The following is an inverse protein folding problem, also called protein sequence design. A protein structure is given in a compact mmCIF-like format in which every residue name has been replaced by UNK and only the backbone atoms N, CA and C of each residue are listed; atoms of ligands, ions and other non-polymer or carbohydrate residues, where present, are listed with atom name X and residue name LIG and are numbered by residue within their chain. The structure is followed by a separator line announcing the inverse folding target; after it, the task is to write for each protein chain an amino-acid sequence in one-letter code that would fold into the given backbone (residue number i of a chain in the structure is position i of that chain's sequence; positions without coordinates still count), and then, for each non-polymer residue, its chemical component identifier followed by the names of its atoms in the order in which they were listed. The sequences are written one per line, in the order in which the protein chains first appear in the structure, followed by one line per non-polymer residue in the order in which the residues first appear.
data_IF_054585390907
#
_entry.id   IF_054585390907
#
_cell.length_a   1.000
_cell.length_b   1.000
_cell.length_c   1.000
_cell.angle_alpha   90.00
_cell.angle_beta   90.00
_cell.angle_gamma   90.00
#
_symmetry.space_group_name_H-M   'P 1'
#
loop_
_entity.id
_entity.type
_entity.pdbx_description
1 polymer ?
#
# COMPACT_ATOMS: atom_id res chain seq x y z
N UNK A 1 23.53 -8.95 -7.38
CA UNK A 1 22.28 -8.50 -7.93
C UNK A 1 22.41 -7.24 -8.67
N UNK A 2 22.58 -6.34 -8.51
CA UNK A 2 22.59 -4.87 -9.07
C UNK A 2 23.88 -3.94 -9.82
N UNK A 3 24.69 -4.84 -8.99
CA UNK A 3 26.52 -4.14 -9.51
C UNK A 3 26.40 -4.25 -11.14
N UNK A 4 26.17 -5.34 -12.03
CA UNK A 4 26.23 -5.30 -13.27
C UNK A 4 25.44 -4.44 -14.15
N UNK A 5 23.63 -3.77 -13.40
CA UNK A 5 22.74 -3.07 -14.07
C UNK A 5 23.12 -1.63 -13.28
N UNK A 6 24.08 -1.32 -12.26
CA UNK A 6 24.01 0.08 -12.00
C UNK A 6 25.75 0.62 -13.23
N UNK A 7 26.38 -0.44 -13.05
CA UNK A 7 27.64 0.05 -13.40
C UNK A 7 27.57 0.34 -14.80
N UNK A 8 28.03 2.00 -14.55
CA UNK A 8 28.20 2.80 -16.25
C UNK A 8 29.52 2.42 -16.85
N UNK A 9 29.53 2.11 -18.44
CA UNK A 9 30.60 2.37 -19.11
C UNK A 9 31.05 3.77 -19.02
N UNK A 10 32.00 4.31 -18.68
CA UNK A 10 32.40 5.59 -18.72
C UNK A 10 34.17 5.37 -19.24
N UNK A 11 34.40 6.74 -19.61
CA UNK A 11 35.90 7.10 -19.85
C UNK A 11 36.67 8.13 -19.35
N UNK A 12 35.49 8.28 -17.91
CA UNK A 12 35.93 9.71 -16.91
C UNK A 12 36.24 8.86 -16.08
N UNK A 13 37.18 9.82 -15.49
CA UNK A 13 38.11 9.13 -14.31
C UNK A 13 36.84 9.25 -13.62
N UNK A 14 37.29 8.39 -12.15
CA UNK A 14 36.21 9.03 -10.99
C UNK A 14 34.10 8.55 -11.48
N UNK A 15 34.15 7.48 -11.97
CA UNK A 15 33.04 6.97 -11.98
C UNK A 15 32.19 6.87 -10.58
N UNK A 16 31.08 7.04 -10.25
CA UNK A 16 30.50 6.93 -9.17
C UNK A 16 29.98 5.59 -8.94
N UNK A 17 30.53 4.91 -7.91
CA UNK A 17 30.50 2.60 -8.01
C UNK A 17 28.81 2.75 -7.87
N UNK A 18 28.24 1.34 -8.16
CA UNK A 18 27.15 0.96 -8.04
C UNK A 18 26.55 1.58 -6.50
N UNK A 19 27.87 0.70 -5.80
CA UNK A 19 27.46 0.82 -4.24
C UNK A 19 27.01 2.45 -3.58
N UNK A 20 28.02 3.05 -4.28
CA UNK A 20 27.29 4.76 -4.03
C UNK A 20 26.66 5.12 -4.52
N UNK A 21 25.81 4.95 -5.98
CA UNK A 21 24.59 4.74 -6.18
C UNK A 21 23.71 4.53 -5.14
N UNK A 22 23.47 3.00 -5.15
CA UNK A 22 22.76 2.64 -4.15
C UNK A 22 22.67 3.48 -2.52
N UNK A 23 23.83 4.00 -2.26
CA UNK A 23 24.03 4.33 -0.43
C UNK A 23 23.11 5.87 -0.69
N UNK A 24 23.46 6.57 -2.15
CA UNK A 24 22.79 7.58 -2.20
C UNK A 24 21.07 7.69 -2.50
N UNK A 25 20.86 6.69 -2.84
CA UNK A 25 19.63 6.22 -2.96
C UNK A 25 18.65 5.88 -1.79
N UNK A 26 19.51 5.38 -1.34
CA UNK A 26 19.13 4.60 0.58
C UNK A 26 18.69 5.83 1.27
N UNK A 27 19.95 6.53 1.65
CA UNK A 27 20.07 7.66 2.11
C UNK A 27 18.74 8.81 1.64
N UNK A 28 18.34 8.75 0.49
CA UNK A 28 16.97 10.10 0.07
C UNK A 28 16.10 9.15 0.37
N UNK A 29 16.18 7.82 0.34
CA UNK A 29 14.71 6.99 0.81
C UNK A 29 14.26 7.38 1.70
N UNK A 30 15.85 7.31 3.04
CA UNK A 30 15.62 7.21 4.36
C UNK A 30 15.51 8.88 4.81
N UNK A 31 15.34 9.64 4.33
CA UNK A 31 15.59 11.05 4.89
C UNK A 31 14.49 12.15 4.46
N UNK A 32 13.71 11.61 3.12
CA UNK A 32 13.30 12.20 2.13
C UNK A 32 13.87 13.86 1.59
N UNK A 33 15.18 14.14 2.07
CA UNK A 33 15.86 15.22 2.27
C UNK A 33 15.91 15.90 0.62
N UNK A 34 16.50 16.97 0.36
CA UNK A 34 17.46 17.64 -0.76
C UNK A 34 18.24 16.93 -1.41
N UNK A 35 18.46 16.54 -2.66
CA UNK A 35 19.20 16.08 -3.37
C UNK A 35 20.58 16.65 -3.27
N UNK A 36 20.28 17.83 -2.59
CA UNK A 36 21.96 18.76 -2.56
C UNK A 36 22.65 17.75 -1.19
N UNK A 37 22.13 18.32 0.21
CA UNK A 37 22.27 17.53 1.32
C UNK A 37 22.85 16.29 0.80
N UNK A 38 22.02 15.13 0.41
CA UNK A 38 22.20 14.07 -0.48
C UNK A 38 23.90 13.84 -0.69
N UNK A 39 23.62 14.58 -1.85
CA UNK A 39 25.13 14.73 -2.73
C UNK A 39 26.11 15.18 -1.62
N UNK A 40 25.98 16.20 -0.90
CA UNK A 40 27.27 16.48 -0.01
C UNK A 40 27.80 15.47 0.83
N UNK A 41 26.92 14.52 1.02
CA UNK A 41 27.67 13.29 1.99
C UNK A 41 28.69 12.55 1.29
N UNK A 42 28.73 12.94 -0.15
CA UNK A 42 29.44 11.95 -0.96
C UNK A 42 30.38 13.08 -1.67
N UNK A 43 30.16 14.02 -1.65
CA UNK A 43 31.12 15.06 -2.54
C UNK A 43 30.49 15.25 -4.09
N UNK A 44 29.14 15.14 -4.03
CA UNK A 44 28.84 15.09 -5.60
C UNK A 44 27.44 15.44 -6.17
N UNK A 45 27.16 16.26 -7.21
CA UNK A 45 26.59 17.49 -7.61
C UNK A 45 25.46 17.03 -7.48
N UNK A 46 24.20 17.72 -6.82
CA UNK A 46 22.73 17.14 -7.31
C UNK A 46 21.93 16.64 -8.09
N UNK A 47 22.69 16.91 -9.36
CA UNK A 47 22.39 16.16 -10.42
C UNK A 47 23.12 14.53 -10.76
N UNK A 48 24.14 14.28 -10.12
CA UNK A 48 24.94 12.74 -10.22
C UNK A 48 23.46 12.45 -8.97
N UNK A 49 23.29 13.09 -7.95
CA UNK A 49 22.42 11.95 -6.90
C UNK A 49 20.88 11.67 -7.63
N UNK A 50 20.22 12.83 -8.29
CA UNK A 50 19.26 12.23 -9.03
C UNK A 50 19.20 11.26 -10.26
N UNK A 51 20.34 11.33 -10.73
CA UNK A 51 20.40 10.06 -11.57
C UNK A 51 20.91 8.94 -11.40
N UNK A 52 21.32 8.83 -9.72
CA UNK A 52 21.53 7.78 -8.93
C UNK A 52 20.26 7.31 -8.78
N UNK A 53 19.61 7.95 -7.84
CA UNK A 53 18.20 7.74 -7.46
C UNK A 53 16.81 7.13 -8.48
N UNK A 54 17.38 8.25 -9.51
CA UNK A 54 16.34 6.99 -10.88
C UNK A 54 16.86 5.91 -11.28
N UNK A 55 18.02 5.87 -11.60
CA UNK A 55 18.23 4.15 -11.88
C UNK A 55 18.32 3.31 -11.24
N UNK A 56 18.30 3.76 -9.93
CA UNK A 56 17.98 2.45 -8.73
C UNK A 56 16.74 2.30 -8.18
N UNK A 57 15.83 3.04 -8.37
CA UNK A 57 14.50 3.26 -7.67
C UNK A 57 14.18 2.10 -9.35
N UNK A 58 14.66 2.35 -10.14
CA UNK A 58 14.09 1.36 -11.59
C UNK A 58 14.69 0.28 -11.40
N UNK A 59 15.81 -0.15 -11.34
CA UNK A 59 16.22 -1.42 -10.81
C UNK A 59 15.54 -2.07 -9.59
N UNK A 60 15.48 -1.37 -8.55
CA UNK A 60 14.56 -2.00 -7.26
C UNK A 60 13.12 -2.08 -7.43
N UNK A 61 12.25 -1.39 -8.46
CA UNK A 61 11.25 -1.71 -9.14
C UNK A 61 11.14 -2.90 -9.91
N UNK A 62 11.64 -3.33 -10.78
CA UNK A 62 12.05 -4.28 -11.04
C UNK A 62 11.98 -5.28 -10.79
N UNK A 63 12.03 -5.82 -9.48
CA UNK A 63 12.25 -6.72 -8.38
C UNK A 63 10.40 -6.85 -8.02
N UNK A 64 9.81 -6.04 -8.38
CA UNK A 64 8.79 -6.54 -7.74
C UNK A 64 7.61 -7.53 -7.82
N UNK A 65 7.69 -8.16 -9.08
CA UNK A 65 7.47 -9.94 -9.35
C UNK A 65 7.67 -10.41 -8.14
N UNK A 66 9.43 -10.11 -7.53
CA UNK A 66 10.05 -10.80 -7.07
C UNK A 66 9.51 -10.79 -5.00
N UNK A 67 9.05 -9.80 -4.59
CA UNK A 67 8.78 -9.28 -3.87
C UNK A 67 7.38 -8.99 -3.13
N UNK A 68 6.56 -8.22 -4.46
CA UNK A 68 5.18 -7.90 -4.07
C UNK A 68 4.15 -9.01 -5.27
N UNK A 69 3.69 -9.94 -4.64
CA UNK A 69 2.90 -11.19 -5.41
C UNK A 69 2.24 -11.19 -4.21
N UNK A 70 0.29 -11.23 -4.46
CA UNK A 70 -0.29 -12.22 -3.60
C UNK A 70 -0.07 -13.70 -3.71
N UNK A 71 -0.67 -14.47 -2.72
CA UNK A 71 -0.11 -15.84 -2.61
C UNK A 71 -0.52 -17.17 -3.90
N UNK A 72 0.54 -17.20 -4.08
CA UNK A 72 0.28 -18.32 -6.01
C UNK A 72 -0.13 -19.49 -5.67
N UNK A 73 -0.34 -20.74 -4.57
CA UNK A 73 -0.41 -21.56 -4.01
C UNK A 73 -1.45 -21.65 -2.82
N UNK A 74 -2.25 -22.94 -3.13
CA UNK A 74 -2.95 -23.40 -2.27
C UNK A 74 -2.79 -22.48 -0.47
N UNK A 75 -1.46 -23.67 -0.05
CA UNK A 75 -0.83 -24.04 1.11
C UNK A 75 -0.11 -22.09 1.51
N UNK A 76 0.03 -20.87 0.47
CA UNK A 76 0.22 -19.80 0.80
C UNK A 76 -0.87 -18.82 0.94
N UNK A 77 -1.79 -19.45 0.16
CA UNK A 77 -3.20 -19.16 0.44
C UNK A 77 -4.23 -19.69 2.15
N UNK A 78 -3.99 -20.58 2.27
CA UNK A 78 -4.66 -21.02 3.39
C UNK A 78 -3.67 -20.38 4.50
N UNK A 79 -2.22 -20.14 4.57
CA UNK A 79 -1.27 -19.58 5.93
C UNK A 79 -1.61 -18.27 5.81
N UNK A 80 -1.90 -17.15 4.63
CA UNK A 80 -2.41 -15.82 4.91
C UNK A 80 -3.97 -15.40 5.33
N UNK A 81 -4.70 -16.89 5.19
CA UNK A 81 -6.07 -16.94 5.48
C UNK A 81 -6.44 -16.94 6.89
N UNK A 82 -5.25 -17.84 7.47
CA UNK A 82 -5.09 -18.26 8.76
C UNK A 82 -4.32 -17.49 9.91
N UNK A 83 -3.76 -16.32 9.19
CA UNK A 83 -2.61 -15.52 9.37
C UNK A 83 -3.64 -13.89 9.70
N UNK A 84 -4.72 -14.15 8.98
CA UNK A 84 -5.65 -12.87 8.92
C UNK A 84 -6.92 -13.24 9.95
N UNK A 85 -7.25 -15.02 10.15
CA UNK A 85 -8.39 -14.99 11.02
C UNK A 85 -7.66 -15.10 12.48
N UNK A 86 -6.54 -14.79 12.65
CA UNK A 86 -5.72 -14.68 14.20
C UNK A 86 -6.25 -12.92 14.63
N UNK A 87 -6.66 -12.70 13.81
CA UNK A 87 -6.42 -11.00 13.99
C UNK A 87 -7.83 -10.99 14.93
N UNK A 88 -8.79 -11.19 14.22
CA UNK A 88 -10.17 -10.75 15.47
C UNK A 88 -11.14 -11.81 14.71
N UNK A 89 -10.66 -12.96 13.89
CA UNK A 89 -11.54 -13.98 13.84
C UNK A 89 -12.53 -13.90 12.13
N UNK A 90 -11.65 -12.92 11.71
CA UNK A 90 -12.42 -12.82 10.26
C UNK A 90 -12.24 -14.02 9.30
N UNK A 91 -13.17 -14.84 8.72
CA UNK A 91 -12.87 -16.05 7.99
C UNK A 91 -12.59 -15.64 6.45
N UNK A 92 -11.42 -16.42 6.07
CA UNK A 92 -11.30 -16.45 4.21
C UNK A 92 -10.89 -15.09 3.70
N UNK A 93 -10.06 -14.14 4.88
CA UNK A 93 -9.51 -13.05 3.91
C UNK A 93 -8.02 -13.45 3.59
N UNK A 94 -7.51 -12.78 2.33
CA UNK A 94 -6.51 -12.92 1.47
C UNK A 94 -5.92 -11.52 1.59
N UNK A 95 -6.72 -10.41 1.71
CA UNK A 95 -5.34 -9.26 2.09
C UNK A 95 -6.56 -8.27 2.24
N UNK A 96 -5.73 -7.17 3.21
CA UNK A 96 -6.72 -5.45 3.23
C UNK A 96 -5.99 -5.43 2.42
N UNK A 97 -7.26 -4.17 1.70
CA UNK A 97 -7.22 -3.42 0.76
C UNK A 97 -7.46 -2.15 0.91
N UNK A 98 -6.38 -0.87 0.72
CA UNK A 98 -6.57 0.71 1.02
C UNK A 98 -5.73 1.37 -0.15
N UNK A 99 -6.20 2.63 0.03
CA UNK A 99 -5.38 3.67 -0.40
C UNK A 99 -4.67 4.51 0.18
N UNK A 100 -3.17 5.08 0.03
CA UNK A 100 -2.69 5.89 0.47
C UNK A 100 -1.98 7.02 -0.13
N UNK A 101 -1.83 8.50 0.01
CA UNK A 101 -1.71 9.78 -0.84
C UNK A 101 -0.28 9.30 -0.66
N UNK A 102 0.73 9.96 -1.88
CA UNK A 102 2.03 10.24 -1.96
C UNK A 102 1.93 11.24 -2.14
N UNK A 103 2.83 12.45 -1.81
CA UNK A 103 2.89 13.86 -1.86
C UNK A 103 3.27 14.47 -2.39
N UNK A 104 2.69 15.40 -3.69
CA UNK A 104 3.86 15.92 -4.75
C UNK A 104 3.69 17.50 -4.75
N UNK A 105 4.40 17.88 -5.55
CA UNK A 105 4.67 19.34 -5.99
C UNK A 105 3.63 19.56 -6.86
N UNK A 106 2.95 20.64 -7.28
CA UNK A 106 1.91 20.59 -8.71
C UNK A 106 2.90 20.58 -9.73
N UNK A 107 1.97 18.83 -10.71
CA UNK A 107 2.87 19.17 -11.61
C UNK A 107 3.02 20.37 -12.38
N UNK A 108 2.00 21.48 -12.37
CA UNK A 108 2.05 22.39 -13.22
C UNK A 108 0.96 22.38 -14.44
N UNK A 109 0.88 23.55 -15.28
CA UNK A 109 0.09 22.93 -16.81
C UNK A 109 -1.69 22.51 -16.56
N UNK A 110 -2.19 22.17 -17.56
CA UNK A 110 -3.57 22.54 -17.34
C UNK A 110 -4.41 21.00 -16.41
N UNK A 111 -3.44 20.24 -16.35
CA UNK A 111 -3.77 18.97 -15.91
C UNK A 111 -3.05 18.55 -14.48
N UNK A 112 -3.41 19.97 -13.75
CA UNK A 112 -2.91 20.02 -12.19
C UNK A 112 -3.82 19.97 -11.34
N UNK A 113 -4.64 19.62 -11.65
CA UNK A 113 -6.20 20.02 -11.11
C UNK A 113 -6.66 18.02 -10.73
N UNK A 114 -6.11 17.51 -11.50
CA UNK A 114 -5.93 15.84 -11.25
C UNK A 114 -5.61 15.02 -10.49
N UNK A 115 -4.37 15.80 -10.16
CA UNK A 115 -3.59 15.68 -8.75
C UNK A 115 -3.80 15.94 -7.32
N UNK A 116 -5.11 17.13 -7.42
CA UNK A 116 -5.27 17.93 -6.24
C UNK A 116 -6.34 16.72 -5.32
N UNK A 117 -5.85 16.24 -4.58
CA UNK A 117 -6.98 15.84 -3.48
C UNK A 117 -7.82 16.39 -2.63
N UNK A 118 -8.90 15.64 -1.78
CA UNK A 118 -9.91 16.10 -0.98
C UNK A 118 -9.05 16.85 0.51
N UNK A 119 -8.29 16.90 0.20
CA UNK A 119 -7.54 17.75 1.29
C UNK A 119 -6.90 18.81 0.90
N UNK A 120 -6.88 19.59 -0.47
CA UNK A 120 -6.43 20.39 -1.34
C UNK A 120 -4.85 20.25 -1.16
N UNK A 121 -4.51 19.28 -1.46
CA UNK A 121 -2.54 18.70 -1.63
C UNK A 121 -2.39 18.07 -2.67
N UNK A 122 -1.93 18.29 -3.47
CA UNK A 122 -1.21 17.45 -4.89
C UNK A 122 -0.69 16.06 -4.28
N UNK A 123 -1.02 15.23 -5.16
CA UNK A 123 -0.70 14.00 -4.78
C UNK A 123 -0.88 12.85 -5.54
N UNK A 124 -0.22 11.94 -5.34
CA UNK A 124 -0.29 10.16 -6.42
C UNK A 124 -1.26 9.49 -5.33
N UNK A 125 -2.32 9.03 -6.07
CA UNK A 125 -3.29 7.85 -5.47
C UNK A 125 -2.87 6.75 -5.34
N UNK A 126 -2.21 5.89 -4.38
CA UNK A 126 -1.54 4.65 -4.54
C UNK A 126 -2.26 3.43 -3.60
N UNK A 127 -2.76 2.53 -4.40
CA UNK A 127 -3.50 1.61 -3.63
C UNK A 127 -2.93 0.49 -3.61
N UNK A 128 -2.73 -0.45 -2.43
CA UNK A 128 -2.23 -1.38 -2.13
C UNK A 128 -3.33 -2.82 -1.30
N UNK A 129 -2.83 -3.84 -1.49
CA UNK A 129 -3.22 -5.49 -0.58
C UNK A 129 -2.19 -5.06 0.50
N UNK A 130 -2.50 -5.55 1.72
CA UNK A 130 -1.45 -5.64 2.57
C UNK A 130 -2.02 -6.77 3.28
N UNK A 131 -1.53 -8.01 3.74
CA UNK A 131 -1.54 -8.74 4.36
C UNK A 131 -0.98 -9.26 6.37
N UNK A 132 -2.08 -9.80 6.69
CA UNK A 132 -1.87 -10.05 8.38
C UNK A 132 -0.48 -9.48 8.68
N UNK A 133 0.51 -9.96 8.58
CA UNK A 133 2.23 -9.54 8.39
C UNK A 133 2.64 -7.73 7.79
N UNK A 134 2.00 -7.21 7.24
CA UNK A 134 2.28 -5.88 7.27
C UNK A 134 3.24 -6.34 5.51
N UNK A 135 3.02 -7.38 5.05
CA UNK A 135 3.27 -7.08 3.37
C UNK A 135 2.98 -6.50 2.68
N UNK A 136 3.27 -6.10 1.73
CA UNK A 136 2.95 -5.14 0.15
C UNK A 136 2.47 -6.67 -0.50
N UNK A 137 1.48 -6.88 -0.57
CA UNK A 137 0.87 -8.12 -1.80
C UNK A 137 0.71 -7.54 -3.18
N UNK A 138 0.22 -6.32 -2.93
CA UNK A 138 -0.27 -5.91 -4.21
C UNK A 138 -0.10 -4.01 -4.47
N UNK A 139 0.38 -3.53 -5.53
CA UNK A 139 1.01 -2.08 -5.03
C UNK A 139 -0.01 -1.32 -7.06
N UNK A 140 -0.78 -0.13 -7.19
CA UNK A 140 -0.51 0.71 -8.18
C UNK A 140 -0.75 1.84 -7.42
N UNK A 141 0.51 2.07 -8.30
CA UNK A 141 0.74 3.59 -8.10
C UNK A 141 0.72 5.01 -9.04
N UNK A 142 -0.03 5.04 -10.00
CA UNK A 142 -0.01 5.43 -11.38
C UNK A 142 -1.28 6.55 -11.20
N UNK A 143 -2.03 6.70 -10.04
CA UNK A 143 -3.36 7.44 -10.17
C UNK A 143 -3.11 8.78 -9.80
N UNK A 144 -3.53 9.63 -10.38
CA UNK A 144 -3.56 11.06 -10.10
C UNK A 144 -4.41 11.25 -8.16
N UNK A 145 -3.93 12.30 -7.65
CA UNK A 145 -4.76 12.14 -6.16
C UNK A 145 -6.27 12.59 -5.95
N UNK A 146 -6.45 13.40 -6.95
CA UNK A 146 -8.35 13.47 -7.15
C UNK A 146 -9.14 12.06 -7.66
N UNK A 147 -8.22 11.01 -7.86
CA UNK A 147 -8.67 9.72 -8.07
C UNK A 147 -9.42 9.07 -6.93
N UNK A 148 -10.85 8.64 -7.13
CA UNK A 148 -11.42 7.69 -5.89
C UNK A 148 -10.62 6.06 -5.57
N UNK A 149 -10.68 5.65 -4.86
CA UNK A 149 -10.25 4.66 -4.03
C UNK A 149 -10.96 3.36 -5.81
N UNK A 150 -12.31 3.78 -5.46
CA UNK A 150 -13.23 2.75 -6.43
C UNK A 150 -12.49 2.80 -7.54
N UNK A 151 -12.44 3.65 -8.43
CA UNK A 151 -12.08 3.84 -9.62
C UNK A 151 -10.47 3.23 -9.68
N UNK A 152 -9.69 3.37 -8.91
CA UNK A 152 -8.37 2.47 -8.90
C UNK A 152 -8.33 1.26 -8.96
N UNK A 153 -9.45 0.83 -7.80
CA UNK A 153 -9.91 -1.15 -7.84
C UNK A 153 -10.86 -1.11 -9.01
N UNK A 154 -10.86 -0.61 -9.58
CA UNK A 154 -11.86 -1.28 -11.11
C UNK A 154 -10.89 -1.13 -12.15
N UNK A 155 -10.01 -0.28 -12.17
CA UNK A 155 -8.79 -0.45 -13.14
C UNK A 155 -7.54 -1.01 -12.89
N UNK A 156 -7.86 -1.81 -11.58
CA UNK A 156 -6.40 -2.80 -11.51
C UNK A 156 -6.72 -4.13 -11.23
N UNK A 157 -5.40 -4.62 -12.01
CA UNK A 157 -5.63 -6.24 -12.23
C UNK A 157 -5.41 -6.60 -11.43
N UNK A 158 -6.11 -6.40 -10.25
CA UNK A 158 -6.10 -7.51 -8.74
C UNK A 158 -7.57 -7.70 -8.70
N UNK A 159 -8.29 -6.73 -9.40
CA UNK A 159 -9.88 -7.20 -9.40
C UNK A 159 -10.00 -7.98 -10.73
N UNK A 160 -9.19 -8.11 -11.80
CA UNK A 160 -9.51 -9.03 -12.24
C UNK A 160 -9.26 -10.27 -11.98
N UNK A 161 -7.97 -10.60 -11.48
CA UNK A 161 -7.59 -12.18 -10.65
C UNK A 161 -8.51 -12.48 -9.77
N UNK A 162 -8.98 -11.37 -8.57
CA UNK A 162 -10.51 -11.78 -7.89
C UNK A 162 -11.90 -12.65 -8.69
N UNK A 163 -12.01 -11.84 -9.55
CA UNK A 163 -12.89 -12.30 -10.59
C UNK A 163 -13.22 -13.50 -11.12
N UNK A 164 -11.82 -13.66 -11.80
CA UNK A 164 -11.13 -14.97 -12.04
C UNK A 164 -11.02 -16.32 -11.54
N UNK A 165 -11.66 -16.16 -10.12
CA UNK A 165 -11.11 -16.80 -8.87
C UNK A 165 -9.81 -17.10 -8.57
N UNK A 166 -9.14 -16.75 -9.08
CA UNK A 166 -7.79 -16.81 -8.91
C UNK A 166 -7.10 -17.36 -7.33
N UNK A 167 -7.90 -16.68 -6.77
CA UNK A 167 -7.66 -16.92 -5.06
C UNK A 167 -8.96 -17.35 -4.36
N UNK A 168 -9.61 -18.41 -5.35
CA UNK A 168 -11.15 -19.20 -4.76
C UNK A 168 -11.80 -18.22 -3.76
N UNK A 169 -12.76 -19.04 -3.13
CA UNK A 169 -13.56 -18.52 -1.99
C UNK A 169 -13.00 -17.59 -1.32
N UNK A 170 -12.26 -16.84 -1.67
CA UNK A 170 -11.49 -15.69 -0.06
C UNK A 170 -12.13 -14.15 -0.65
N UNK A 171 -11.84 -12.91 0.62
CA UNK A 171 -12.02 -12.13 0.50
C UNK A 171 -11.08 -10.97 0.45
N UNK A 172 -11.32 -9.85 -0.30
CA UNK A 172 -10.48 -8.53 0.42
C UNK A 172 -11.07 -8.18 0.82
N UNK A 173 -10.54 -7.26 1.86
CA UNK A 173 -11.35 -6.03 3.02
C UNK A 173 -10.76 -4.58 2.73
N UNK A 174 -11.88 -4.07 2.49
CA UNK A 174 -11.97 -2.63 1.92
C UNK A 174 -12.65 -1.32 2.85
N UNK A 175 -12.41 -0.58 3.01
CA UNK A 175 -13.18 0.35 3.82
C UNK A 175 -14.52 0.96 2.60
N UNK A 176 -15.57 1.88 3.12
CA UNK A 176 -16.35 2.31 3.21
C UNK A 176 -16.68 3.21 1.39
N UNK A 177 -15.43 3.74 1.03
CA UNK A 177 -15.44 3.96 -0.25
C UNK A 177 -14.82 3.00 -1.25
N UNK A 178 -14.84 1.84 -1.06
CA UNK A 178 -15.27 0.67 -1.92
C UNK A 178 -16.80 0.18 -2.22
N UNK A 179 -16.97 -0.24 -3.42
CA UNK A 179 -18.33 -0.84 -3.55
C UNK A 179 -18.12 -2.42 -2.94
N UNK A 180 -18.75 -2.68 -2.47
CA UNK A 180 -19.29 -4.22 -1.89
C UNK A 180 -19.42 -5.07 -3.17
N UNK A 181 -18.59 -6.57 -2.82
CA UNK A 181 -18.24 -7.18 -4.18
C UNK A 181 -18.29 -8.47 -3.67
N UNK A 182 -18.71 -9.93 -4.31
CA UNK A 182 -18.67 -11.02 -4.25
C UNK A 182 -17.24 -11.29 -3.76
N UNK A 183 -16.14 -10.48 -3.80
CA UNK A 183 -14.88 -10.31 -3.22
C UNK A 183 -14.48 -9.47 -2.38
N UNK A 184 -14.84 -8.72 -2.37
CA UNK A 184 -14.49 -7.62 -1.57
C UNK A 184 -15.54 -7.10 -0.38
N UNK A 185 -15.42 -6.92 0.86
CA UNK A 185 -16.19 -6.65 2.18
C UNK A 185 -15.82 -5.21 2.31
N UNK A 186 -17.08 -4.62 2.75
CA UNK A 186 -17.03 -3.38 3.51
C UNK A 186 -17.68 -3.61 4.71
N UNK A 187 -17.66 -2.48 5.31
CA UNK A 187 -18.19 -2.60 6.82
C UNK A 187 -19.81 -1.96 6.55
N UNK A 188 -20.75 -2.11 7.42
CA UNK A 188 -21.51 -1.80 6.89
C UNK A 188 -21.69 -0.12 8.28
N UNK A 189 -23.02 0.50 7.26
CA UNK A 189 -23.20 1.79 7.66
C UNK A 189 -23.84 1.93 9.11
N UNK A 190 -24.90 1.04 9.20
CA UNK A 190 -25.76 1.40 10.32
C UNK A 190 -25.96 -0.44 10.72
N UNK A 191 -25.03 -0.69 11.70
CA UNK A 191 -25.10 -2.18 12.60
C UNK A 191 -26.26 -2.20 13.10
N UNK A 192 -26.88 -2.94 13.14
CA UNK A 192 -28.25 -3.06 14.35
C UNK A 192 -28.40 -3.83 15.42
N UNK A 193 -27.86 -5.97 14.75
CA UNK A 193 -28.16 -6.76 15.33
C UNK A 193 -26.43 -6.88 15.66
N UNK A 194 -26.51 -8.03 17.11
CA UNK A 194 -25.05 -8.33 17.50
C UNK A 194 -24.50 -8.81 16.70
N UNK A 195 -24.37 -9.79 15.39
CA UNK A 195 -23.92 -10.39 14.40
C UNK A 195 -23.54 -9.19 13.68
N UNK A 196 -24.18 -8.11 13.44
CA UNK A 196 -23.90 -6.82 12.54
C UNK A 196 -22.41 -6.02 13.50
N UNK A 197 -22.66 -5.92 14.51
CA UNK A 197 -22.02 -5.41 15.15
C UNK A 197 -19.91 -6.05 15.35
N UNK A 198 -20.45 -7.32 15.53
CA UNK A 198 -19.36 -8.44 15.68
C UNK A 198 -18.53 -8.06 14.13
N UNK A 199 -19.49 -8.67 13.38
CA UNK A 199 -19.17 -8.24 11.71
C UNK A 199 -18.20 -7.27 11.43
N UNK A 200 -18.72 -5.62 11.49
CA UNK A 200 -17.75 -4.75 11.81
C UNK A 200 -16.89 -4.44 12.88
N UNK A 201 -16.87 -4.75 14.40
CA UNK A 201 -15.56 -4.98 15.02
C UNK A 201 -14.64 -5.34 14.40
N UNK A 202 -15.07 -6.78 14.02
CA UNK A 202 -13.81 -8.15 13.07
C UNK A 202 -13.21 -7.19 12.24
N UNK A 203 -14.09 -6.97 11.12
CA UNK A 203 -13.93 -6.32 9.74
C UNK A 203 -12.75 -5.22 10.19
N UNK A 204 -12.94 -4.27 10.99
CA UNK A 204 -11.96 -3.17 11.05
C UNK A 204 -11.11 -3.55 11.90
N UNK A 205 -10.90 -4.29 12.86
CA UNK A 205 -9.65 -4.58 13.67
C UNK A 205 -8.83 -5.43 12.27
N UNK A 206 -9.56 -6.33 11.40
CA UNK A 206 -9.08 -7.55 10.29
C UNK A 206 -8.24 -6.30 9.55
N UNK A 207 -9.13 -5.25 8.93
CA UNK A 207 -8.46 -4.49 7.92
C UNK A 207 -7.56 -3.45 8.52
N UNK A 208 -7.28 -3.16 9.64
CA UNK A 208 -6.39 -2.19 10.36
C UNK A 208 -5.14 -2.01 9.75
N UNK A 209 -4.67 -3.67 9.48
CA UNK A 209 -3.30 -3.92 9.14
C UNK A 209 -2.40 -3.08 7.58
N UNK A 210 -3.45 -2.69 6.80
CA UNK A 210 -3.21 -1.80 5.83
C UNK A 210 -2.84 -0.36 6.29
N UNK A 211 -3.92 0.03 6.91
CA UNK A 211 -3.29 0.98 7.22
C UNK A 211 -2.13 1.13 8.42
N UNK A 212 -1.42 0.08 9.65
CA UNK A 212 -0.37 -0.01 9.72
C UNK A 212 0.71 -0.23 9.02
N UNK A 213 0.21 -0.61 7.70
CA UNK A 213 1.46 -0.95 6.66
C UNK A 213 1.92 0.31 5.95
N UNK A 214 1.01 0.74 5.75
CA UNK A 214 1.06 2.53 5.64
C UNK A 214 1.81 3.37 6.60
N UNK A 215 1.59 3.34 7.73
CA UNK A 215 2.61 3.56 8.67
C UNK A 215 3.97 3.66 8.76
N UNK A 216 4.13 1.91 8.79
CA UNK A 216 5.34 1.49 9.09
C UNK A 216 6.70 1.83 7.57
N UNK A 217 5.62 1.72 6.47
CA UNK A 217 6.65 1.89 5.33
C UNK A 217 6.78 3.50 4.88
N UNK A 218 5.99 4.35 5.40
CA UNK A 218 6.27 6.11 5.26
C UNK A 218 7.54 6.46 6.26
N UNK A 219 7.58 5.64 7.63
CA UNK A 219 8.09 5.91 8.61
C UNK A 219 9.70 5.96 8.07
N UNK A 220 9.61 4.24 7.42
CA UNK A 220 10.87 3.57 6.88
C UNK A 220 11.35 4.09 6.06
N UNK A 221 10.35 4.75 5.07
CA UNK A 221 11.03 5.87 4.10
C UNK A 221 10.51 6.87 3.77
N UNK A 222 10.75 7.92 4.89
CA UNK A 222 10.02 9.42 4.72
C UNK A 222 10.25 10.10 3.46
N UNK A 223 10.99 10.00 2.30
CA UNK A 223 10.48 10.50 1.17
C UNK A 223 9.84 10.56 0.61
N UNK A 224 8.18 9.30 0.98
CA UNK A 224 6.98 8.62 0.21
C UNK A 224 6.46 9.38 1.24
N UNK A 225 6.85 9.84 2.51
CA UNK A 225 5.80 10.29 3.53
C UNK A 225 5.67 11.65 3.73
N UNK A 226 6.91 12.32 2.95
CA UNK A 226 7.20 13.75 2.90
C UNK A 226 6.58 14.15 1.65
N UNK A 227 6.84 15.57 1.10
CA UNK A 227 6.31 16.00 -0.14
C UNK A 227 7.71 15.37 -1.21
N UNK A 228 7.26 14.92 -2.26
CA UNK A 228 8.98 14.59 -2.81
C UNK A 228 8.43 15.68 -3.92
N UNK A 229 9.96 15.84 -4.12
CA UNK A 229 10.31 17.23 -5.22
C UNK A 229 11.08 16.37 -6.75
N UNK A 230 10.00 15.74 -7.19
CA UNK A 230 11.20 14.72 -8.08
C UNK A 230 9.95 14.85 -9.36
N UNK A 231 10.22 14.53 -10.51
CA UNK A 231 9.60 14.40 -11.86
C UNK A 231 8.28 13.41 -11.35
N UNK A 232 7.44 13.22 -12.00
CA UNK A 232 5.76 12.27 -11.55
C UNK A 232 7.05 11.60 -12.29
N UNK A 233 7.86 11.11 -13.57
CA UNK A 233 7.80 9.92 -14.27
C UNK A 233 8.82 9.18 -13.15
N UNK A 234 9.47 9.47 -12.35
CA UNK A 234 10.17 9.56 -11.14
C UNK A 234 9.50 8.80 -10.04
N UNK A 235 8.80 9.17 -9.81
CA UNK A 235 7.89 9.27 -8.38
C UNK A 235 7.38 7.75 -8.44
N UNK A 236 6.88 6.87 -9.51
CA UNK A 236 6.34 5.69 -9.35
C UNK A 236 7.27 4.73 -8.67
N UNK A 237 8.29 4.86 -9.81
CA UNK A 237 9.78 3.98 -9.46
C UNK A 237 10.34 4.23 -8.50
N UNK A 238 10.51 5.35 -7.58
CA UNK A 238 10.40 5.51 -6.06
C UNK A 238 9.78 4.57 -5.70
N UNK A 239 8.25 5.11 -5.03
CA UNK A 239 7.20 4.21 -4.61
C UNK A 239 7.39 2.89 -4.60
N UNK A 240 7.33 2.35 -6.46
CA UNK A 240 7.62 0.88 -5.86
C UNK A 240 8.45 0.41 -5.47
N UNK A 241 9.88 1.22 -5.73
CA UNK A 241 11.24 -0.02 -5.17
C UNK A 241 11.02 0.74 -3.71
N UNK A 242 10.41 1.57 -3.11
CA UNK A 242 10.64 1.73 -1.34
C UNK A 242 9.36 0.27 -0.77
N UNK A 243 8.64 0.06 -2.03
CA UNK A 243 7.52 -1.02 -1.30
C UNK A 243 8.44 -2.16 -1.04
N UNK A 244 9.10 -2.46 -2.45
CA UNK A 244 10.30 -3.62 -2.66
C UNK A 244 10.89 -4.16 -1.24
N UNK A 245 11.78 -2.46 -0.64
CA UNK A 245 12.77 -2.75 0.11
C UNK A 245 11.74 -2.74 1.40
N UNK A 246 10.66 -2.39 1.82
CA UNK A 246 9.43 -2.30 2.30
C UNK A 246 9.66 -4.41 3.03
N UNK A 247 9.25 -4.88 1.87
CA UNK A 247 8.98 -6.03 1.92
C UNK A 247 10.56 -6.87 1.95
N UNK A 248 11.17 -6.34 1.41
CA UNK A 248 13.00 -7.04 2.15
C UNK A 248 13.02 -6.90 3.47
N UNK A 249 13.22 -5.52 4.12
CA UNK A 249 12.99 -5.34 4.91
C UNK A 249 12.54 -6.43 6.16
N UNK A 250 11.46 -6.15 5.80
CA UNK A 250 9.94 -7.38 6.14
C UNK A 250 10.98 -8.87 6.45
N UNK A 251 11.29 -9.10 5.35
CA UNK A 251 11.94 -11.06 5.04
C UNK A 251 13.03 -10.65 5.68
N UNK A 252 13.86 -9.73 5.92
CA UNK A 252 15.07 -9.69 7.02
C UNK A 252 14.85 -9.60 8.76
N UNK A 253 13.61 -9.33 9.10
CA UNK A 253 13.23 -9.58 10.60
C UNK A 253 14.35 -7.75 11.26
N UNK A 254 13.96 -7.18 9.92
CA UNK A 254 14.65 -5.87 10.27
C UNK A 254 13.24 -4.61 11.27
N UNK A 255 14.10 -4.02 12.51
CA UNK A 255 13.40 -3.72 12.89
C UNK A 255 12.21 -2.41 12.57
N UNK A 256 11.45 -2.34 13.16
CA UNK A 256 9.91 -1.87 12.77
C UNK A 256 10.63 -0.09 13.20
N UNK A 257 10.33 0.68 12.64
CA UNK A 257 10.51 1.90 12.78
C UNK A 257 9.40 2.11 14.23
N UNK A 258 9.80 3.08 14.99
CA UNK A 258 8.91 3.38 16.13
C UNK A 258 7.74 3.87 15.92
N UNK A 259 6.63 3.72 16.57
CA UNK A 259 5.40 4.48 16.30
C UNK A 259 5.22 6.00 16.82
N UNK A 260 4.49 6.47 15.92
CA UNK A 260 4.72 7.94 16.56
C UNK A 260 2.95 7.76 17.54
N UNK A 261 3.47 8.73 18.87
CA UNK A 261 2.33 8.66 19.94
C UNK A 261 0.62 8.87 19.07
N UNK A 262 -0.14 8.45 18.30
CA UNK A 262 -1.56 8.65 17.67
C UNK A 262 -2.08 9.77 18.69
N UNK A 263 -2.01 10.45 17.82
CA UNK A 263 -3.06 12.48 17.87
C UNK A 263 -4.09 12.22 17.21
N UNK A 264 -4.90 10.99 18.27
CA UNK A 264 -6.16 10.69 18.22
C UNK A 264 -6.70 10.75 16.27
N UNK A 265 -7.26 9.79 16.08
CA UNK A 265 -8.03 9.23 14.55
C UNK A 265 -9.18 9.11 15.55
N UNK A 266 -9.69 10.91 14.43
CA UNK A 266 -10.74 11.08 14.57
C UNK A 266 -11.23 10.36 13.07
N UNK A 267 -12.78 9.43 13.56
CA UNK A 267 -13.47 8.90 12.72
C UNK A 267 -14.05 9.35 11.91
N UNK A 268 -13.73 10.06 10.59
CA UNK A 268 -14.60 10.75 9.93
C UNK A 268 -15.91 9.88 8.94
N UNK A 269 -16.87 9.71 9.94
CA UNK A 269 -18.33 9.26 9.40
C UNK A 269 -18.53 9.55 8.51
N UNK A 270 -18.03 9.73 7.31
CA UNK A 270 -18.89 10.29 5.68
C UNK A 270 -20.12 9.20 5.17
N UNK A 271 -21.34 9.93 5.91
CA UNK A 271 -22.61 9.87 5.40
C UNK A 271 -22.15 9.28 3.73
N UNK A 272 -22.71 8.25 2.60
CA UNK A 272 -22.92 8.40 1.71
C UNK A 272 -23.63 7.24 1.35
N UNK A 273 -24.85 7.56 0.86
CA UNK A 273 -25.63 6.49 0.44
C UNK A 273 -25.69 5.96 -0.81
N UNK A 274 -25.00 4.66 -1.00
CA UNK A 274 -25.15 3.38 -1.93
C UNK A 274 -25.93 2.73 -2.05
N UNK A 275 -26.26 2.54 -3.11
CA UNK A 275 -28.20 1.64 -3.41
C UNK A 275 -27.61 0.42 -3.28
N UNK A 276 -28.40 -0.90 -2.66
CA UNK A 276 -28.31 -1.97 -2.23
C UNK A 276 -28.72 -2.34 -3.89
N UNK A 277 -27.76 -3.53 -4.39
CA UNK A 277 -27.95 -4.73 -5.15
C UNK A 277 -26.78 -5.46 -4.95
N UNK A 278 -26.22 -5.83 -4.14
CA UNK A 278 -24.78 -7.18 -3.60
C UNK A 278 -24.93 -7.69 -2.07
N UNK A 279 -26.12 -7.30 -1.70
CA UNK A 279 -25.92 -7.29 -0.05
C UNK A 279 -26.18 -8.83 0.26
N UNK A 280 -26.50 -9.59 -0.03
CA UNK A 280 -26.67 -11.33 -0.09
C UNK A 280 -24.79 -11.93 0.46
N UNK A 281 -24.14 -11.44 -0.20
CA UNK A 281 -23.03 -11.89 0.32
C UNK A 281 -22.54 -12.08 1.72
N UNK A 282 -22.32 -10.81 2.01
CA UNK A 282 -21.99 -9.62 3.17
C UNK A 282 -23.31 -10.72 4.18
N UNK A 283 -24.41 -10.59 3.84
CA UNK A 283 -25.67 -10.75 4.69
C UNK A 283 -25.79 -12.27 5.06
N UNK A 284 -25.10 -13.21 4.17
CA UNK A 284 -25.55 -14.83 4.03
C UNK A 284 -23.94 -14.80 5.12
N UNK A 285 -22.88 -13.93 4.97
CA UNK A 285 -21.58 -14.27 5.86
C UNK A 285 -22.31 -13.86 7.68
N UNK A 286 -22.74 -12.40 7.83
CA UNK A 286 -23.61 -12.09 8.94
C UNK A 286 -24.05 -13.34 9.65
N UNK A 287 -24.83 -13.88 8.94
CA UNK A 287 -26.53 -14.84 9.55
C UNK A 287 -25.61 -16.09 9.50
N UNK A 288 -24.73 -16.83 8.48
CA UNK A 288 -24.13 -17.85 8.51
C UNK A 288 -22.79 -18.00 9.59
N UNK A 289 -22.18 -17.33 9.97
CA UNK A 289 -21.27 -17.08 11.13
C UNK A 289 -20.96 -15.81 12.17
N UNK A 290 -21.43 -15.28 11.87
CA UNK A 290 -21.66 -13.50 12.74
C UNK A 290 -22.32 -13.95 13.85
N UNK A 291 -23.80 -13.97 13.26
CA UNK A 291 -24.83 -14.02 14.24
C UNK A 291 -24.31 -15.95 15.36
N UNK A 292 -24.01 -16.61 14.85
CA UNK A 292 -23.25 -17.62 15.64
C UNK A 292 -22.01 -17.56 16.69
N UNK A 293 -21.34 -16.99 16.20
CA UNK A 293 -20.63 -16.65 17.29
C UNK A 293 -20.94 -15.39 18.22
N UNK A 294 -22.05 -14.82 17.88
CA UNK A 294 -22.48 -14.00 18.66
C UNK A 294 -23.24 -14.55 20.11
N UNK A 295 -24.05 -15.67 19.27
CA UNK A 295 -25.08 -16.97 20.57
C UNK A 295 -24.11 -17.72 21.33
N UNK A 296 -22.75 -17.89 20.79
CA UNK A 296 -22.06 -18.57 21.61
C UNK A 296 -20.84 -17.94 22.61
N UNK A 297 -21.03 -16.72 22.79
CA UNK A 297 -20.19 -15.97 23.28
C UNK A 297 -18.61 -16.25 23.81
N UNK A 298 -18.27 -16.48 22.28
CA UNK A 298 -16.68 -16.90 21.92
C UNK A 298 -16.03 -15.50 21.45
N UNK A 299 -15.53 -14.67 22.57
CA UNK A 299 -15.10 -13.46 21.93
C UNK A 299 -13.15 -13.85 22.94
#
# INVERSE_FOLDING_TARGET
MLDSRLRRLTKRNNAITPVDQILLALQFYASGSFLRCVGDSKGVHKSTVCRAIHTVSKELAKLRPHFIFMPRNENERKATVNSFYNISRFPKVVGAIDCTHVYIQSPGGNNAEYYRNRKDSFSLNVQVVADANCYIKNIVARWPGGSHDSHIFDSSNIKGRMEDGEFGDTWLLGDRGYALRSFLLTPLANPTTAGEHLYNESHIRTRNVVERTFGCWKRRFPAIGSKLRVNLKYMQAIIVATAVLHNICRKMNEEQPPDLVDINEEIDIVHETGTNYEDSTRGELISSYFDRLADNHII
#
